data_IF_729717439534
#
_entry.id   IF_729717439534
#
_cell.length_a   1.000
_cell.length_b   1.000
_cell.length_c   1.000
_cell.angle_alpha   90.00
_cell.angle_beta   90.00
_cell.angle_gamma   90.00
#
_symmetry.space_group_name_H-M   'P 1'
#
loop_
_entity.id
_entity.type
_entity.pdbx_description
1 polymer ?
#
# COMPACT_ATOMS: atom_id res chain seq x y z
N UNK A 1 -56.05 52.37 22.01
CA UNK A 1 -55.34 51.82 22.03
C UNK A 1 -54.34 51.38 20.77
N UNK A 2 -53.25 50.95 20.97
CA UNK A 2 -52.41 50.18 21.08
C UNK A 2 -52.04 48.99 19.40
N UNK A 3 -50.84 49.97 19.20
CA UNK A 3 -50.20 48.78 17.85
C UNK A 3 -50.43 48.84 17.03
N UNK A 4 -49.57 48.32 15.56
CA UNK A 4 -48.68 48.59 15.22
C UNK A 4 -48.11 49.13 13.97
N UNK A 5 -46.34 49.44 14.21
CA UNK A 5 -45.56 49.95 12.85
C UNK A 5 -45.43 48.87 11.63
N UNK A 6 -45.06 48.96 10.70
CA UNK A 6 -44.34 47.90 9.89
C UNK A 6 -42.70 47.79 10.23
N UNK A 7 -43.19 46.17 10.36
CA UNK A 7 -41.90 46.02 10.58
C UNK A 7 -40.68 45.50 9.22
N UNK A 8 -39.82 46.31 9.19
CA UNK A 8 -39.13 45.52 7.62
C UNK A 8 -38.65 44.36 7.96
N UNK A 9 -38.95 43.17 7.33
CA UNK A 9 -38.25 42.11 7.85
C UNK A 9 -36.72 42.00 6.90
N UNK A 10 -35.12 42.37 7.40
CA UNK A 10 -34.32 41.99 6.90
C UNK A 10 -33.70 40.71 6.93
N UNK A 11 -34.14 39.83 6.05
CA UNK A 11 -33.48 38.59 5.80
C UNK A 11 -31.83 38.77 6.03
N UNK A 12 -31.38 37.95 7.18
CA UNK A 12 -29.88 37.77 7.42
C UNK A 12 -29.31 36.79 6.41
N UNK A 13 -28.65 37.02 5.11
CA UNK A 13 -28.12 35.51 4.93
C UNK A 13 -27.19 35.48 5.56
N UNK A 14 -26.85 34.65 6.08
CA UNK A 14 -25.52 33.83 6.64
C UNK A 14 -24.83 33.39 5.60
N UNK A 15 -23.97 33.94 4.76
CA UNK A 15 -23.09 32.74 3.77
C UNK A 15 -22.09 32.25 4.81
N UNK A 16 -22.98 31.14 5.20
CA UNK A 16 -21.77 30.08 5.50
C UNK A 16 -20.71 29.72 4.25
N UNK A 17 -19.74 30.43 5.19
CA UNK A 17 -18.52 30.22 3.78
C UNK A 17 -17.78 28.84 4.24
N UNK A 18 -17.69 28.18 3.29
CA UNK A 18 -17.03 26.56 3.35
C UNK A 18 -15.78 27.03 3.14
N UNK A 19 -14.99 27.14 4.51
CA UNK A 19 -13.50 27.42 3.97
C UNK A 19 -12.93 25.86 3.39
N UNK A 20 -12.89 26.14 2.43
CA UNK A 20 -12.29 24.65 1.73
C UNK A 20 -11.08 24.57 1.79
N UNK A 21 -10.05 24.27 3.12
CA UNK A 21 -9.11 23.99 3.08
C UNK A 21 -7.69 24.13 2.00
N UNK A 22 -7.66 25.05 1.49
CA UNK A 22 -6.81 24.96 0.27
C UNK A 22 -5.70 24.12 0.03
N UNK A 23 -5.99 23.01 -0.83
CA UNK A 23 -5.05 21.83 -0.81
C UNK A 23 -3.77 22.65 -1.05
N UNK A 24 -2.44 22.04 -0.06
CA UNK A 24 -1.45 22.52 -0.09
C UNK A 24 -0.97 22.18 -1.72
N UNK A 25 -0.47 22.74 -2.41
CA UNK A 25 0.12 22.85 -3.81
C UNK A 25 1.55 22.54 -3.53
N UNK A 26 2.09 22.64 -2.46
CA UNK A 26 3.78 21.92 -2.59
C UNK A 26 3.85 20.99 -2.02
N UNK A 27 3.08 20.20 -1.38
CA UNK A 27 3.34 18.69 -1.10
C UNK A 27 2.90 18.08 -2.06
N UNK A 28 4.19 17.11 -2.04
CA UNK A 28 4.10 15.72 -3.08
C UNK A 28 2.97 14.95 -3.40
N UNK A 29 2.71 15.29 -4.69
CA UNK A 29 1.32 14.35 -5.42
C UNK A 29 1.26 13.68 -6.42
N UNK A 30 0.45 13.43 -6.94
CA UNK A 30 0.33 12.69 -8.79
C UNK A 30 -0.63 13.49 -9.41
N UNK A 31 -0.45 14.53 -10.12
CA UNK A 31 -1.32 15.36 -11.28
C UNK A 31 -1.30 14.73 -12.57
N UNK A 32 -2.61 14.59 -12.83
CA UNK A 32 -2.97 14.22 -14.64
C UNK A 32 -2.72 15.56 -15.43
N UNK A 33 -1.55 15.23 -16.39
CA UNK A 33 -1.29 16.32 -17.42
C UNK A 33 -1.60 15.35 -18.96
N UNK A 34 -2.60 15.52 -19.36
CA UNK A 34 -3.29 15.06 -20.45
C UNK A 34 -3.50 13.67 -20.01
N UNK A 35 -2.48 12.75 -20.84
CA UNK A 35 -2.63 11.17 -21.18
C UNK A 35 -1.48 10.93 -20.08
N UNK A 36 -1.00 11.82 -18.88
CA UNK A 36 0.03 11.13 -18.46
C UNK A 36 -0.04 11.58 -16.67
N UNK A 37 0.17 10.50 -15.94
CA UNK A 37 0.37 10.91 -14.45
C UNK A 37 1.74 11.74 -13.98
N UNK A 38 2.22 12.66 -13.72
CA UNK A 38 3.35 13.50 -13.36
C UNK A 38 3.39 13.54 -11.37
N UNK A 39 4.28 13.16 -11.08
CA UNK A 39 4.79 13.64 -9.65
C UNK A 39 4.83 15.26 -9.60
N UNK A 40 4.02 15.79 -8.50
CA UNK A 40 4.32 17.10 -8.62
C UNK A 40 5.28 17.48 -7.03
N UNK A 41 6.34 18.00 -7.00
CA UNK A 41 6.63 18.58 -5.70
C UNK A 41 6.88 19.92 -5.83
N UNK A 42 6.49 20.79 -4.86
CA UNK A 42 6.89 22.19 -4.72
C UNK A 42 6.25 22.86 -5.72
N UNK A 43 4.72 22.19 -6.61
CA UNK A 43 4.39 22.96 -7.42
C UNK A 43 4.85 22.23 -8.92
N UNK A 44 6.37 21.92 -8.92
CA UNK A 44 6.94 21.52 -10.58
C UNK A 44 6.75 20.18 -10.97
N UNK A 45 6.54 19.67 -11.90
CA UNK A 45 6.71 18.32 -12.43
C UNK A 45 8.33 17.72 -11.47
N UNK A 46 8.39 16.26 -11.50
CA UNK A 46 9.53 15.82 -10.27
C UNK A 46 9.80 14.66 -11.05
N UNK A 47 10.81 13.84 -11.62
CA UNK A 47 11.22 12.64 -11.99
C UNK A 47 12.48 11.86 -11.39
N UNK A 48 11.88 10.85 -10.25
CA UNK A 48 12.79 10.14 -9.41
C UNK A 48 13.58 9.54 -10.27
N UNK A 49 14.90 9.93 -10.48
CA UNK A 49 16.45 9.07 -10.35
C UNK A 49 17.06 8.55 -9.62
N UNK A 50 16.24 7.14 -9.20
CA UNK A 50 16.42 6.67 -7.92
C UNK A 50 17.79 5.57 -7.77
N UNK A 51 18.12 5.21 -6.83
CA UNK A 51 18.90 4.25 -5.98
C UNK A 51 18.02 3.51 -4.77
N UNK A 52 17.75 1.81 -4.85
CA UNK A 52 17.88 1.60 -3.61
C UNK A 52 18.61 0.91 -2.60
N UNK A 53 19.13 1.23 -1.38
CA UNK A 53 19.83 0.36 -0.55
C UNK A 53 19.73 -0.58 -0.06
N UNK A 54 20.35 -1.72 0.45
CA UNK A 54 20.05 -2.93 0.68
C UNK A 54 19.46 -2.90 1.96
N UNK A 55 18.79 -4.03 1.94
CA UNK A 55 17.41 -3.67 3.13
C UNK A 55 17.70 -3.50 4.68
N UNK A 56 18.99 -4.01 5.20
CA UNK A 56 19.31 -3.13 6.03
C UNK A 56 20.06 -2.26 6.58
N UNK A 57 20.60 -1.36 5.19
CA UNK A 57 21.35 -0.65 5.63
C UNK A 57 21.08 0.53 6.73
N UNK A 58 19.70 0.98 6.20
CA UNK A 58 19.05 1.98 7.18
C UNK A 58 18.60 1.74 8.04
N UNK A 59 18.94 0.61 8.89
CA UNK A 59 18.74 0.19 10.24
C UNK A 59 19.97 0.80 11.72
N UNK A 60 20.31 1.38 10.75
CA UNK A 60 22.10 2.08 11.80
C UNK A 60 22.34 3.32 10.57
N UNK A 61 22.34 4.28 11.30
CA UNK A 61 22.55 5.81 11.28
C UNK A 61 24.40 6.04 10.70
N UNK A 62 24.89 4.97 11.92
CA UNK A 62 26.31 5.20 11.47
C UNK A 62 27.03 4.36 10.33
N UNK A 63 26.27 3.11 9.67
CA UNK A 63 26.33 2.54 8.51
C UNK A 63 26.07 3.09 7.24
N UNK A 64 25.11 4.19 7.56
CA UNK A 64 24.58 5.13 6.61
C UNK A 64 25.76 6.03 5.87
N UNK A 65 26.48 6.59 6.83
CA UNK A 65 27.67 7.50 6.57
C UNK A 65 28.16 7.40 5.73
N UNK A 66 29.04 6.09 5.40
CA UNK A 66 29.85 5.88 4.63
C UNK A 66 28.98 5.52 3.24
N UNK A 67 27.36 5.56 3.13
CA UNK A 67 26.90 5.28 1.93
C UNK A 67 26.69 6.82 1.39
N UNK A 68 26.04 7.28 1.86
CA UNK A 68 25.29 8.71 1.20
C UNK A 68 26.69 9.45 0.14
N UNK A 69 27.96 9.68 0.59
CA UNK A 69 28.63 10.35 -0.16
C UNK A 69 29.21 9.19 -1.31
N UNK A 70 28.45 7.99 -1.54
CA UNK A 70 29.08 7.29 -2.77
C UNK A 70 27.46 7.00 -3.70
N UNK A 71 26.38 7.46 -3.30
CA UNK A 71 25.34 7.34 -3.43
C UNK A 71 25.24 8.85 -4.29
N UNK A 72 26.26 10.12 -4.10
CA UNK A 72 26.08 11.42 -4.24
C UNK A 72 27.51 11.28 -5.83
N UNK A 73 28.00 10.46 -5.92
CA UNK A 73 28.71 10.08 -6.87
C UNK A 73 27.67 9.70 -8.06
N UNK A 74 26.77 8.77 -7.79
CA UNK A 74 26.21 8.51 -9.17
C UNK A 74 25.15 10.03 -9.35
N UNK A 75 24.19 10.27 -10.42
CA UNK A 75 23.41 10.61 -10.71
C UNK A 75 22.46 10.74 -10.51
N UNK A 76 21.91 10.55 -9.48
CA UNK A 76 20.93 10.29 -8.97
C UNK A 76 20.01 11.72 -7.78
N UNK A 77 18.66 11.49 -7.48
CA UNK A 77 18.46 12.80 -7.12
C UNK A 77 17.27 12.20 -6.14
N UNK A 78 16.94 10.87 -5.93
CA UNK A 78 16.47 10.19 -4.75
C UNK A 78 17.17 8.81 -4.56
N UNK A 79 16.34 8.36 -2.80
CA UNK A 79 17.58 7.31 -2.38
C UNK A 79 16.24 6.82 -1.60
N UNK A 80 15.83 5.29 -2.27
CA UNK A 80 14.88 4.21 -1.70
C UNK A 80 15.39 3.78 -0.62
N UNK A 81 15.05 4.01 0.96
CA UNK A 81 15.85 3.03 2.03
C UNK A 81 14.44 2.71 2.77
N UNK A 82 14.22 1.49 3.67
CA UNK A 82 13.46 0.69 3.99
C UNK A 82 13.83 1.55 5.56
N UNK A 83 12.61 1.09 5.86
CA UNK A 83 11.83 1.66 7.55
C UNK A 83 11.05 0.57 7.91
N UNK A 84 11.69 -0.04 9.07
CA UNK A 84 11.03 -1.90 9.39
C UNK A 84 9.70 -0.92 10.73
N UNK A 85 8.97 -1.94 10.64
CA UNK A 85 7.76 -1.39 11.75
C UNK A 85 8.45 -2.37 13.30
N UNK A 86 9.13 -3.74 12.93
CA UNK A 86 9.80 -3.76 14.50
C UNK A 86 10.80 -2.63 14.76
N UNK A 87 11.60 -2.28 14.69
CA UNK A 87 12.29 -0.78 14.42
C UNK A 87 11.33 0.54 14.96
N UNK A 88 10.36 0.82 14.23
CA UNK A 88 9.60 1.17 14.47
C UNK A 88 9.09 1.52 15.71
N UNK A 89 7.96 0.26 16.15
CA UNK A 89 7.40 -0.25 17.06
C UNK A 89 7.62 -0.98 17.92
N UNK A 90 9.01 -1.21 18.52
CA UNK A 90 9.81 -2.49 19.18
C UNK A 90 8.94 -2.85 20.56
N UNK A 91 7.78 -2.25 20.85
CA UNK A 91 6.53 -2.44 22.06
C UNK A 91 5.70 -1.55 21.45
N UNK A 92 4.28 -2.67 21.46
CA UNK A 92 3.39 -2.12 20.98
C UNK A 92 2.70 -0.86 22.08
N UNK A 93 2.40 -0.02 20.95
CA UNK A 93 2.17 1.64 21.56
C UNK A 93 3.11 2.55 21.42
N UNK A 94 4.38 1.90 21.51
CA UNK A 94 5.95 2.81 21.67
C UNK A 94 6.55 2.92 20.45
N UNK A 95 6.63 4.04 20.08
CA UNK A 95 7.17 4.31 18.70
C UNK A 95 8.78 5.14 19.34
N UNK A 96 9.48 4.84 18.37
CA UNK A 96 11.02 5.49 18.09
C UNK A 96 11.33 6.07 16.64
N UNK A 97 11.08 6.94 16.38
CA UNK A 97 11.44 7.50 15.11
C UNK A 97 13.06 7.76 15.02
N UNK A 98 14.04 7.81 15.88
CA UNK A 98 15.13 8.38 16.10
C UNK A 98 15.68 7.77 14.68
N UNK A 99 15.82 6.81 13.79
CA UNK A 99 16.61 6.25 12.55
C UNK A 99 15.61 7.16 11.56
N UNK A 100 14.58 7.42 11.57
CA UNK A 100 13.17 8.67 10.56
C UNK A 100 14.01 9.40 10.51
N UNK A 101 14.35 10.23 11.61
CA UNK A 101 15.44 11.42 11.68
C UNK A 101 16.37 11.69 11.24
N UNK A 102 16.78 10.79 11.90
CA UNK A 102 18.43 10.65 11.46
C UNK A 102 18.50 10.39 10.05
N UNK A 103 17.70 9.26 9.44
CA UNK A 103 18.13 9.26 7.64
C UNK A 103 17.43 10.87 7.07
N UNK A 104 16.64 11.24 7.43
CA UNK A 104 15.89 12.67 7.43
C UNK A 104 16.79 13.66 6.92
N UNK A 105 17.96 13.78 8.22
CA UNK A 105 18.65 14.97 8.47
C UNK A 105 20.02 14.51 7.68
N UNK A 106 20.26 13.25 7.04
CA UNK A 106 21.22 12.85 6.21
C UNK A 106 21.19 12.96 4.93
N UNK A 107 19.61 12.93 4.35
CA UNK A 107 19.25 12.87 3.08
C UNK A 107 19.29 14.58 2.69
N UNK A 108 18.82 15.23 3.46
CA UNK A 108 18.91 16.58 3.61
C UNK A 108 20.52 17.32 3.35
N UNK A 109 21.32 16.87 3.92
CA UNK A 109 22.86 17.07 4.29
C UNK A 109 23.81 16.94 3.05
N UNK A 110 23.22 15.71 2.27
CA UNK A 110 23.64 15.23 0.73
C UNK A 110 22.46 15.55 -0.24
N UNK A 111 21.71 16.33 -0.03
CA UNK A 111 20.90 17.10 -1.34
C UNK A 111 19.65 16.26 -2.36
N UNK A 112 19.73 14.86 -1.22
CA UNK A 112 19.11 14.13 -2.17
C UNK A 112 17.44 14.11 -1.37
N UNK A 113 16.63 13.84 -2.49
CA UNK A 113 15.15 13.51 -2.01
C UNK A 113 15.09 11.86 -1.16
N UNK A 114 13.68 11.49 -0.91
CA UNK A 114 13.97 9.76 -0.40
C UNK A 114 12.33 9.58 -0.80
N UNK A 115 12.55 7.94 -0.86
CA UNK A 115 11.28 7.61 -0.45
C UNK A 115 11.88 6.14 0.37
N UNK A 116 10.83 6.27 0.96
CA UNK A 116 10.36 5.13 2.51
C UNK A 116 10.04 3.94 1.96
N UNK A 117 10.39 2.67 2.27
CA UNK A 117 9.76 1.49 1.92
C UNK A 117 9.64 1.18 3.34
N UNK A 118 8.04 0.63 3.30
CA UNK A 118 7.49 -0.07 4.57
C UNK A 118 7.41 -1.08 4.79
N UNK A 119 8.41 -1.60 5.59
CA UNK A 119 8.89 -3.19 5.84
C UNK A 119 7.89 -3.38 7.25
N UNK A 120 6.67 -4.10 6.99
CA UNK A 120 5.66 -4.18 8.38
C UNK A 120 5.29 -5.80 8.65
N UNK A 121 4.06 -5.70 7.73
CA UNK A 121 3.51 -7.08 7.54
C UNK A 121 3.53 -8.17 6.17
N UNK A 122 4.35 -7.59 5.75
CA UNK A 122 5.18 -8.68 4.05
C UNK A 122 6.12 -7.46 3.63
N UNK A 123 7.27 -8.41 3.85
CA UNK A 123 8.49 -8.50 3.01
C UNK A 123 9.37 -9.58 2.23
N UNK A 124 8.88 -9.46 1.12
CA UNK A 124 9.31 -10.92 0.09
C UNK A 124 8.02 -12.03 0.17
N UNK A 125 7.23 -11.76 0.34
CA UNK A 125 6.21 -12.79 0.72
C UNK A 125 6.20 -13.44 2.19
N UNK A 126 6.79 -13.09 2.86
CA UNK A 126 7.06 -13.51 4.12
C UNK A 126 7.01 -12.26 5.22
N UNK A 127 6.61 -12.85 6.67
CA UNK A 127 6.59 -11.33 7.81
C UNK A 127 7.47 -11.22 8.42
N UNK A 128 8.39 -11.07 8.57
CA UNK A 128 9.72 -10.57 9.40
C UNK A 128 10.21 -9.75 9.55
N UNK A 129 9.28 -8.51 9.41
CA UNK A 129 10.09 -7.04 9.93
C UNK A 129 8.77 -6.71 10.24
N UNK A 130 7.76 -7.47 10.92
CA UNK A 130 7.09 -7.14 11.84
C UNK A 130 7.55 -7.38 13.27
N UNK A 131 6.98 -6.50 14.40
CA UNK A 131 7.64 -6.87 15.80
C UNK A 131 7.55 -7.73 16.57
N UNK A 132 8.19 -8.14 17.20
CA UNK A 132 8.20 -9.54 18.58
C UNK A 132 6.89 -9.57 18.81
N UNK A 133 6.32 -8.80 19.40
CA UNK A 133 4.73 -8.73 20.02
C UNK A 133 3.91 -9.01 18.77
N UNK A 134 3.91 -8.56 17.57
CA UNK A 134 2.91 -9.26 16.83
C UNK A 134 3.50 -10.79 16.16
N UNK A 135 4.35 -11.33 15.75
CA UNK A 135 5.22 -12.61 15.38
C UNK A 135 5.14 -13.41 16.53
N UNK A 136 5.49 -13.53 17.74
CA UNK A 136 5.00 -14.02 18.79
C UNK A 136 3.68 -14.59 19.46
N UNK A 137 2.65 -13.78 18.97
CA UNK A 137 1.16 -13.86 18.86
C UNK A 137 0.56 -14.03 18.14
N UNK A 138 0.43 -15.49 17.55
CA UNK A 138 -0.31 -15.92 16.54
C UNK A 138 -1.34 -16.51 16.80
N UNK A 139 -2.04 -16.55 17.81
CA UNK A 139 -3.48 -15.91 17.97
C UNK A 139 -4.27 -14.98 17.79
N UNK A 140 -3.35 -13.77 18.40
CA UNK A 140 -4.11 -12.51 18.15
C UNK A 140 -3.71 -12.38 16.54
N UNK A 141 -2.49 -12.67 15.98
CA UNK A 141 -2.05 -12.04 14.47
C UNK A 141 -1.87 -13.23 13.71
N UNK A 142 -2.98 -14.28 13.46
CA UNK A 142 -3.04 -15.16 12.86
C UNK A 142 -1.87 -15.58 11.84
N UNK A 143 -1.46 -16.31 11.34
CA UNK A 143 -0.53 -17.19 9.97
C UNK A 143 -1.59 -17.86 8.99
N UNK A 144 -1.01 -17.43 7.91
CA UNK A 144 -1.30 -18.46 6.64
C UNK A 144 -0.88 -19.55 7.24
N UNK A 145 -1.87 -20.71 6.90
CA UNK A 145 -1.93 -22.38 6.83
C UNK A 145 -1.77 -22.90 5.57
N UNK A 146 -0.37 -23.71 5.16
CA UNK A 146 -0.10 -24.47 4.00
C UNK A 146 0.20 -25.69 4.41
N UNK A 147 -0.25 -26.69 3.71
CA UNK A 147 -0.39 -28.27 4.02
C UNK A 147 -0.52 -28.58 5.75
N UNK A 148 -1.35 -27.42 5.82
CA UNK A 148 -1.86 -27.67 7.61
C UNK A 148 -1.34 -27.54 8.64
N UNK A 149 -0.32 -26.84 8.36
CA UNK A 149 1.08 -25.89 9.26
C UNK A 149 1.08 -24.72 8.87
N UNK A 150 1.07 -23.80 10.24
CA UNK A 150 1.47 -21.94 10.24
C UNK A 150 2.48 -22.15 9.63
N UNK A 151 2.87 -20.84 8.61
CA UNK A 151 3.71 -20.43 7.90
C UNK A 151 4.04 -19.37 8.51
N UNK A 152 5.41 -18.46 8.14
CA UNK A 152 5.73 -17.44 8.34
C UNK A 152 5.70 -16.23 7.77
N UNK A 153 4.20 -16.19 7.21
CA UNK A 153 3.11 -15.43 6.48
C UNK A 153 2.24 -15.00 7.40
N UNK A 154 2.02 -13.48 7.39
CA UNK A 154 0.58 -13.29 8.04
C UNK A 154 -0.31 -13.14 7.39
N UNK A 155 -1.56 -14.07 7.81
CA UNK A 155 -3.19 -13.83 7.36
C UNK A 155 -3.28 -12.67 7.06
N UNK A 156 -3.69 -11.89 5.59
CA UNK A 156 -4.80 -11.03 5.50
C UNK A 156 -5.98 -10.80 6.19
N UNK A 157 -6.65 -12.44 6.41
CA UNK A 157 -7.34 -12.07 7.44
C UNK A 157 -7.72 -11.60 8.83
N UNK A 158 -6.52 -11.67 9.01
CA UNK A 158 -6.34 -11.22 10.59
C UNK A 158 -6.51 -9.72 10.97
N UNK A 159 -7.64 -9.17 11.39
CA UNK A 159 -7.90 -7.77 11.55
C UNK A 159 -7.06 -7.34 12.21
N UNK A 160 -7.05 -7.54 13.92
CA UNK A 160 -6.06 -7.24 14.36
C UNK A 160 -4.08 -6.95 14.05
N UNK A 161 -3.97 -7.80 12.83
CA UNK A 161 -2.64 -7.51 12.07
C UNK A 161 -3.04 -6.10 11.50
N UNK A 162 -3.97 -6.25 10.38
CA UNK A 162 -4.47 -4.93 9.68
C UNK A 162 -4.63 -3.75 10.73
N UNK A 163 -5.19 -3.83 11.54
CA UNK A 163 -5.29 -2.58 12.70
C UNK A 163 -4.32 -2.05 13.00
N UNK A 164 -3.35 -2.95 13.69
CA UNK A 164 -1.81 -2.80 14.17
C UNK A 164 -0.92 -1.98 13.32
N UNK A 165 -0.67 -2.70 11.94
CA UNK A 165 -0.33 -1.88 10.88
C UNK A 165 -0.17 -0.51 10.22
N UNK A 166 -1.73 -0.62 10.04
CA UNK A 166 -2.19 0.51 9.57
C UNK A 166 -2.03 1.64 11.19
N UNK A 167 -1.94 1.36 11.95
CA UNK A 167 -1.95 2.20 13.46
C UNK A 167 -0.09 2.55 13.07
N UNK A 168 0.48 2.08 13.06
CA UNK A 168 2.23 1.51 12.91
C UNK A 168 2.65 2.70 12.24
N UNK A 169 1.72 2.76 10.30
CA UNK A 169 2.01 3.55 9.80
C UNK A 169 1.57 4.61 9.44
N UNK A 170 0.37 4.94 10.30
CA UNK A 170 -0.18 6.41 10.54
C UNK A 170 0.55 7.13 11.23
N UNK A 171 0.94 6.50 12.82
CA UNK A 171 2.04 6.66 13.42
C UNK A 171 3.60 7.49 12.43
N UNK A 172 4.14 6.68 11.57
CA UNK A 172 5.21 7.10 10.77
C UNK A 172 4.41 8.68 9.80
N UNK A 173 3.43 8.20 9.09
CA UNK A 173 2.95 9.70 8.75
C UNK A 173 2.62 10.73 9.73
N UNK A 174 1.93 10.66 10.31
CA UNK A 174 2.21 11.30 11.10
C UNK A 174 3.07 12.34 11.30
N UNK A 175 4.10 11.40 11.97
CA UNK A 175 5.82 11.77 12.54
C UNK A 175 6.20 12.57 11.01
N UNK A 176 6.16 11.81 10.25
CA UNK A 176 6.90 12.40 8.57
C UNK A 176 6.17 14.22 8.87
N UNK A 177 4.63 14.39 8.80
CA UNK A 177 4.01 15.25 8.10
C UNK A 177 4.48 16.63 9.74
N UNK A 178 4.75 16.19 10.53
CA UNK A 178 5.32 17.44 11.36
C UNK A 178 6.98 17.46 11.66
N UNK A 179 7.96 17.02 10.71
CA UNK A 179 9.11 16.69 10.65
C UNK A 179 9.31 17.33 9.47
N UNK A 180 9.01 16.74 8.63
CA UNK A 180 9.01 17.11 6.83
C UNK A 180 8.18 17.53 6.10
N UNK A 181 7.12 17.80 6.76
CA UNK A 181 5.72 18.47 6.42
C UNK A 181 6.02 20.31 5.30
N UNK A 182 7.55 20.74 5.44
CA UNK A 182 7.44 21.54 4.89
C UNK A 182 8.61 21.86 3.69
N UNK A 183 9.84 21.01 4.25
CA UNK A 183 10.69 20.78 3.79
C UNK A 183 10.75 19.57 2.33
N UNK A 184 9.48 18.65 2.40
CA UNK A 184 9.06 17.61 1.55
C UNK A 184 10.32 16.96 1.08
N UNK A 185 11.38 16.19 1.55
CA UNK A 185 12.36 15.41 1.83
C UNK A 185 11.86 14.30 1.03
N UNK A 186 10.71 13.51 1.78
CA UNK A 186 9.94 12.17 1.93
C UNK A 186 9.11 12.74 0.19
N UNK A 187 9.22 11.86 -0.67
CA UNK A 187 8.03 12.14 -1.56
C UNK A 187 7.16 11.17 -1.96
N UNK A 188 7.56 9.75 -1.31
CA UNK A 188 6.68 8.80 -1.64
C UNK A 188 7.30 7.82 -0.46
N UNK A 189 5.44 7.20 -0.04
CA UNK A 189 6.23 5.75 0.13
C UNK A 189 5.61 4.89 -0.40
N UNK A 190 6.35 3.13 -0.14
CA UNK A 190 5.97 2.38 -0.46
C UNK A 190 5.30 1.59 1.07
N UNK A 191 4.31 0.87 0.43
CA UNK A 191 3.37 0.48 1.19
C UNK A 191 3.58 -0.92 1.56
N UNK A 192 4.11 -1.40 2.54
CA UNK A 192 4.41 -3.24 2.05
C UNK A 192 5.86 -3.38 1.41
N UNK A 193 6.36 -4.38 1.27
CA UNK A 193 7.29 -4.87 0.05
C UNK A 193 6.79 -6.38 -0.28
N UNK A 194 6.66 -6.69 -2.04
CA UNK A 194 6.40 -7.67 -2.30
C UNK A 194 5.27 -8.81 -1.98
N UNK A 195 4.31 -8.15 -1.59
CA UNK A 195 3.30 -9.26 -1.23
C UNK A 195 3.01 -10.63 -1.34
N UNK A 196 2.63 -11.25 -0.90
CA UNK A 196 1.47 -12.58 -1.19
C UNK A 196 2.16 -13.43 -0.42
N UNK A 197 1.35 -14.86 -0.87
CA UNK A 197 1.67 -16.30 -0.24
C UNK A 197 2.49 -16.69 -1.21
N UNK A 198 3.76 -16.85 -0.37
CA UNK A 198 5.14 -18.35 -0.93
C UNK A 198 4.66 -19.59 -0.58
N UNK A 199 5.00 -20.44 -1.49
CA UNK A 199 4.74 -21.88 -0.58
C UNK A 199 3.15 -22.38 -1.73
N UNK A 200 2.40 -21.68 -1.05
CA UNK A 200 1.10 -22.22 -1.94
C UNK A 200 0.24 -21.01 -2.72
N UNK A 201 -0.49 -21.60 -3.35
CA UNK A 201 -1.58 -20.59 -4.10
C UNK A 201 -2.43 -19.47 -2.78
N UNK A 202 -2.61 -19.93 -1.73
CA UNK A 202 -3.74 -19.25 -0.94
C UNK A 202 -3.48 -19.49 0.66
N UNK A 203 -4.33 -18.77 1.26
CA UNK A 203 -4.06 -19.32 2.88
C UNK A 203 -5.26 -20.21 2.50
N UNK A 204 -5.09 -21.59 3.19
CA UNK A 204 -5.92 -22.70 4.13
C UNK A 204 -6.13 -22.52 5.27
N UNK A 205 -6.40 -21.42 5.86
CA UNK A 205 -7.05 -21.52 6.83
C UNK A 205 -8.25 -21.43 7.31
N UNK A 206 -8.87 -22.24 8.38
CA UNK A 206 -10.47 -22.20 8.25
C UNK A 206 -10.67 -21.03 8.04
N UNK A 207 -10.74 -20.01 8.57
CA UNK A 207 -11.26 -18.65 8.28
C UNK A 207 -10.87 -18.32 6.44
N UNK A 208 -9.72 -18.66 5.89
CA UNK A 208 -9.48 -18.53 4.59
C UNK A 208 -10.83 -18.81 4.03
N UNK A 209 -10.70 -20.39 4.12
CA UNK A 209 -11.53 -21.54 3.24
C UNK A 209 -12.95 -21.45 3.73
N UNK A 210 -13.41 -20.44 4.37
CA UNK A 210 -14.80 -20.22 4.88
C UNK A 210 -15.10 -18.82 4.06
N UNK A 211 -14.21 -17.95 3.87
CA UNK A 211 -14.19 -16.17 3.53
C UNK A 211 -14.12 -16.91 1.44
N UNK A 212 -13.13 -18.14 1.53
CA UNK A 212 -13.18 -18.55 -0.12
C UNK A 212 -14.36 -19.24 -0.45
N UNK A 213 -14.92 -20.00 0.33
CA UNK A 213 -16.50 -20.06 0.54
C UNK A 213 -17.47 -19.59 0.68
N UNK A 214 -17.38 -18.28 0.60
CA UNK A 214 -18.81 -17.40 0.78
C UNK A 214 -18.88 -16.89 -0.45
N UNK A 215 -19.55 -15.97 -0.55
CA UNK A 215 -20.01 -15.36 -1.88
C UNK A 215 -19.22 -13.91 -2.05
N UNK A 216 -18.69 -13.76 -3.16
CA UNK A 216 -17.49 -12.54 -3.80
C UNK A 216 -18.17 -10.92 -3.34
N UNK A 217 -17.43 -10.32 -3.00
CA UNK A 217 -18.17 -8.94 -2.43
C UNK A 217 -19.17 -8.14 -3.36
N UNK A 218 -19.72 -7.37 -3.68
CA UNK A 218 -20.60 -6.95 -4.79
C UNK A 218 -19.52 -6.01 -5.28
N UNK A 219 -18.93 -4.87 -4.35
CA UNK A 219 -17.82 -4.37 -5.28
C UNK A 219 -17.10 -4.28 -5.93
N UNK A 220 -16.13 -5.71 -6.03
CA UNK A 220 -15.75 -6.22 -7.20
C UNK A 220 -16.49 -6.61 -7.97
N UNK A 221 -17.59 -7.29 -8.42
CA UNK A 221 -18.39 -8.01 -9.80
C UNK A 221 -18.97 -6.49 -10.06
N UNK A 222 -19.19 -5.27 -9.29
CA UNK A 222 -19.05 -4.24 -9.82
C UNK A 222 -18.10 -3.59 -10.46
N UNK A 223 -16.82 -3.44 -10.19
CA UNK A 223 -16.21 -2.94 -11.03
C UNK A 223 -15.89 -4.31 -11.86
N UNK A 224 -16.21 -5.33 -11.88
CA UNK A 224 -15.11 -6.19 -13.43
C UNK A 224 -16.22 -5.60 -14.21
N UNK A 225 -17.70 -5.60 -13.84
CA UNK A 225 -19.20 -5.07 -15.27
C UNK A 225 -18.47 -3.86 -15.57
N UNK A 226 -18.21 -2.74 -15.33
CA UNK A 226 -17.86 -1.74 -15.06
C UNK A 226 -16.76 -1.46 -16.17
N UNK A 227 -15.77 -2.25 -15.79
CA UNK A 227 -14.47 -2.30 -16.72
C UNK A 227 -14.40 -2.99 -17.53
N UNK A 228 -15.60 -4.05 -17.84
CA UNK A 228 -15.30 -5.12 -18.91
C UNK A 228 -14.50 -5.39 -19.93
N UNK A 229 -14.89 -3.92 -20.93
CA UNK A 229 -14.01 -3.70 -22.22
C UNK A 229 -12.38 -4.03 -21.95
N UNK A 230 -11.86 -2.98 -20.28
CA UNK A 230 -10.60 -2.71 -20.13
C UNK A 230 -9.45 -3.54 -19.36
N UNK A 231 -10.39 -4.74 -18.78
CA UNK A 231 -9.75 -5.62 -17.77
C UNK A 231 -8.38 -6.37 -18.40
N UNK A 232 -7.34 -6.39 -17.75
CA UNK A 232 -6.63 -7.13 -18.24
C UNK A 232 -6.43 -8.78 -18.90
N UNK A 233 -6.92 -9.07 -20.32
CA UNK A 233 -7.33 -9.91 -20.69
C UNK A 233 -7.23 -11.10 -19.82
N UNK A 234 -6.29 -11.65 -19.06
CA UNK A 234 -6.35 -12.94 -18.41
C UNK A 234 -7.65 -12.89 -17.28
N UNK A 235 -7.52 -12.11 -16.66
CA UNK A 235 -8.65 -12.02 -15.64
C UNK A 235 -10.25 -12.12 -16.06
N UNK A 236 -9.95 -11.34 -17.54
CA UNK A 236 -11.43 -11.24 -18.70
C UNK A 236 -11.95 -12.58 -19.22
N UNK A 237 -10.94 -13.09 -20.05
CA UNK A 237 -10.86 -14.73 -19.95
C UNK A 237 -11.84 -15.87 -18.67
N UNK A 238 -11.00 -15.61 -17.84
CA UNK A 238 -11.06 -16.39 -16.68
C UNK A 238 -12.70 -16.31 -16.01
N UNK A 239 -12.78 -14.98 -16.37
CA UNK A 239 -14.31 -14.37 -15.53
C UNK A 239 -15.09 -14.43 -16.56
N UNK A 240 -14.78 -14.23 -17.80
CA UNK A 240 -16.21 -14.60 -19.25
C UNK A 240 -16.29 -16.26 -19.24
N UNK A 241 -15.22 -16.66 -19.38
CA UNK A 241 -14.98 -17.99 -19.53
C UNK A 241 -16.23 -19.13 -18.23
N UNK A 242 -15.88 -18.60 -17.02
CA UNK A 242 -17.22 -19.35 -16.05
C UNK A 242 -18.30 -18.45 -16.32
N UNK A 243 -18.55 -17.86 -17.24
CA UNK A 243 -19.80 -17.19 -17.38
C UNK A 243 -20.31 -15.55 -17.07
N UNK A 244 -19.45 -15.12 -16.85
CA UNK A 244 -19.61 -13.48 -16.58
C UNK A 244 -20.26 -13.54 -15.56
N UNK A 245 -20.66 -14.09 -14.39
CA UNK A 245 -21.14 -13.86 -13.18
C UNK A 245 -21.08 -12.91 -11.98
N UNK A 246 -22.21 -12.18 -12.19
CA UNK A 246 -22.06 -11.21 -10.85
C UNK A 246 -22.24 -11.57 -9.75
N UNK A 247 -22.82 -12.82 -9.41
CA UNK A 247 -23.00 -13.07 -8.24
C UNK A 247 -22.24 -14.49 -7.62
N UNK A 248 -22.06 -15.16 -6.75
CA UNK A 248 -21.63 -16.62 -6.13
C UNK A 248 -20.21 -16.15 -5.50
N UNK A 249 -20.29 -17.63 -5.27
CA UNK A 249 -18.86 -17.54 -4.54
C UNK A 249 -17.46 -17.68 -5.55
N UNK A 250 -16.21 -17.40 -4.78
CA UNK A 250 -15.20 -17.05 -5.55
C UNK A 250 -15.08 -18.52 -6.77
N UNK A 251 -15.27 -19.65 -6.73
CA UNK A 251 -14.84 -20.94 -7.09
C UNK A 251 -16.63 -20.91 -8.56
N UNK A 252 -17.40 -20.54 -8.13
CA UNK A 252 -18.51 -20.37 -8.98
C UNK A 252 -18.31 -19.27 -9.60
N UNK A 253 -17.50 -18.31 -9.78
CA UNK A 253 -17.43 -16.95 -10.50
C UNK A 253 -16.04 -16.99 -11.72
N UNK A 254 -15.28 -17.41 -10.66
CA UNK A 254 -13.34 -17.53 -11.33
C UNK A 254 -13.13 -18.76 -11.69
N UNK A 255 -14.19 -19.70 -11.19
CA UNK A 255 -13.63 -21.05 -11.24
C UNK A 255 -12.89 -21.94 -10.04
N UNK A 256 -12.86 -23.24 -10.10
CA UNK A 256 -11.74 -23.90 -9.15
C UNK A 256 -10.58 -24.58 -9.41
N UNK A 257 -9.49 -23.37 -9.76
CA UNK A 257 -8.43 -23.37 -10.20
C UNK A 257 -7.20 -22.64 -9.10
N UNK A 258 -5.65 -22.96 -9.48
CA UNK A 258 -5.02 -21.77 -8.37
C UNK A 258 -5.19 -20.55 -8.91
N UNK A 259 -5.85 -19.97 -10.22
CA UNK A 259 -6.09 -18.75 -10.72
C UNK A 259 -7.15 -18.08 -9.99
N UNK A 260 -8.18 -18.92 -9.67
CA UNK A 260 -9.42 -18.07 -8.48
C UNK A 260 -8.36 -17.98 -6.75
N UNK A 261 -7.73 -19.01 -6.70
CA UNK A 261 -6.89 -19.37 -5.67
C UNK A 261 -6.15 -17.21 -5.16
N UNK A 262 -5.53 -17.47 -5.83
CA UNK A 262 -4.81 -16.14 -6.46
C UNK A 262 -5.24 -15.11 -6.44
N UNK A 263 -7.22 -14.55 -7.23
CA UNK A 263 -7.18 -13.68 -7.08
C UNK A 263 -8.40 -13.21 -5.69
N UNK A 264 -8.78 -14.91 -5.01
CA UNK A 264 -8.96 -14.53 -3.52
C UNK A 264 -8.10 -13.90 -3.16
N UNK A 265 -6.78 -14.09 -3.32
CA UNK A 265 -5.21 -13.12 -2.55
C UNK A 265 -5.03 -12.27 -2.79
N UNK A 266 -5.24 -11.80 -4.21
CA UNK A 266 -5.34 -10.24 -4.29
C UNK A 266 -6.25 -9.41 -4.06
N UNK A 267 -7.52 -10.10 -4.00
CA UNK A 267 -8.55 -8.90 -2.71
C UNK A 267 -8.07 -9.06 -1.74
N UNK A 268 -7.76 -9.90 -0.95
CA UNK A 268 -7.80 -9.64 0.54
C UNK A 268 -6.50 -9.05 0.94
N UNK A 269 -5.29 -8.87 0.08
CA UNK A 269 -4.31 -8.22 0.07
C UNK A 269 -4.41 -6.71 -0.80
N UNK A 270 -5.15 -6.65 -1.57
CA UNK A 270 -5.23 -5.43 -1.82
C UNK A 270 -6.05 -4.78 -1.08
N UNK A 271 -7.43 -5.18 -0.05
CA UNK A 271 -8.10 -4.73 0.69
C UNK A 271 -7.26 -4.27 2.28
N UNK A 272 -5.97 -5.23 2.22
CA UNK A 272 -5.23 -4.80 3.77
C UNK A 272 -4.39 -3.63 3.35
N UNK A 273 -4.02 -3.67 2.19
CA UNK A 273 -2.84 -2.78 2.07
C UNK A 273 -3.97 -1.25 1.79
N UNK A 274 -4.78 -1.41 1.28
CA UNK A 274 -5.50 0.07 1.12
C UNK A 274 -6.11 0.36 1.95
N UNK A 275 -5.76 -0.80 3.20
CA UNK A 275 -6.86 0.06 4.84
C UNK A 275 -5.53 1.05 5.35
N UNK A 276 -4.48 0.04 5.52
CA UNK A 276 -2.81 0.46 5.97
C UNK A 276 -2.58 2.30 5.14
N UNK A 277 -3.04 2.45 3.94
CA UNK A 277 -2.68 3.20 2.84
C UNK A 277 -3.39 4.61 3.32
N UNK A 278 -4.98 4.04 3.54
CA UNK A 278 -5.83 5.20 3.97
C UNK A 278 -5.88 5.42 5.06
N UNK A 279 -4.99 4.77 6.09
CA UNK A 279 -4.81 5.36 7.19
C UNK A 279 -3.96 6.07 7.19
N UNK A 280 -2.83 6.02 6.64
CA UNK A 280 -1.50 7.23 6.40
C UNK A 280 -2.14 8.36 5.88
N UNK A 281 -2.82 7.69 4.65
CA UNK A 281 -2.64 9.18 3.69
C UNK A 281 -4.10 10.32 4.42
N UNK A 282 -4.62 9.74 5.85
CA UNK A 282 -5.08 10.62 6.83
C UNK A 282 -4.83 11.60 7.13
N UNK A 283 -2.99 10.66 7.93
CA UNK A 283 -2.09 11.68 8.89
C UNK A 283 -1.79 12.80 7.73
N UNK A 284 -1.06 12.13 6.61
CA UNK A 284 0.10 13.21 5.32
C UNK A 284 -0.79 12.38 4.19
N UNK A 285 -0.81 13.21 3.19
CA UNK A 285 -1.43 12.84 1.79
C UNK A 285 0.03 12.25 0.82
N UNK A 286 1.04 11.83 1.32
CA UNK A 286 1.67 11.20 0.08
C UNK A 286 1.37 10.80 -0.76
N UNK A 287 1.80 10.38 -2.41
CA UNK A 287 1.88 9.50 -3.20
C UNK A 287 2.35 8.04 -2.42
N UNK A 288 1.81 6.81 -2.56
CA UNK A 288 1.68 5.52 -2.12
C UNK A 288 1.42 4.75 -3.10
N UNK A 289 2.67 3.62 -2.79
CA UNK A 289 2.47 2.53 -4.31
C UNK A 289 2.75 1.61 -3.32
N UNK A 290 2.25 0.20 -4.41
CA UNK A 290 2.77 -1.01 -3.57
C UNK A 290 3.92 -1.72 -4.67
N UNK A 291 4.51 -2.31 -4.87
CA UNK A 291 5.86 -3.52 -5.56
C UNK A 291 5.17 -4.33 -5.58
N UNK A 292 5.92 -5.56 -6.87
CA UNK A 292 5.20 -6.40 -7.64
C UNK A 292 6.95 -7.33 -7.67
N UNK A 293 7.25 -8.23 -6.48
CA UNK A 293 7.94 -9.54 -7.11
C UNK A 293 6.81 -10.04 -8.57
N UNK A 294 7.89 -9.68 -9.62
CA UNK A 294 6.90 -10.59 -10.86
C UNK A 294 6.98 -11.97 -11.18
N UNK A 295 6.20 -12.74 -11.18
CA UNK A 295 5.94 -13.46 -12.27
C UNK A 295 6.83 -14.16 -13.31
N UNK A 296 7.59 -15.02 -13.58
CA UNK A 296 7.94 -15.49 -14.72
C UNK A 296 6.48 -16.25 -15.69
N UNK A 297 6.70 -16.44 -16.94
CA UNK A 297 5.59 -15.95 -18.21
C UNK A 297 4.73 -17.60 -17.69
N UNK A 298 5.23 -18.51 -17.33
CA UNK A 298 4.46 -19.99 -17.26
C UNK A 298 4.82 -20.43 -15.86
N UNK A 299 4.75 -19.20 -15.02
CA UNK A 299 4.83 -19.58 -13.20
C UNK A 299 3.58 -19.41 -12.76
N UNK A 300 3.28 -20.72 -11.89
CA UNK A 300 2.41 -20.80 -11.24
C UNK A 300 2.38 -19.94 -9.42
N UNK A 301 1.21 -19.74 -9.42
CA UNK A 301 0.73 -19.13 -7.59
C UNK A 301 1.51 -19.90 -6.88
N UNK A 302 2.12 -18.57 -6.38
CA UNK A 302 3.35 -19.95 -4.66
C UNK A 302 4.61 -20.40 -5.26
N UNK A 303 4.79 -20.13 -6.63
CA UNK A 303 6.24 -20.15 -7.30
C UNK A 303 7.02 -18.66 -7.26
N UNK A 304 5.94 -17.87 -7.21
CA UNK A 304 6.03 -16.35 -6.60
C UNK A 304 4.93 -16.11 -5.65
N UNK A 305 5.19 -14.90 -4.56
CA UNK A 305 3.85 -14.41 -3.93
C UNK A 305 2.68 -14.26 -4.19
N UNK A 306 1.86 -15.20 -4.12
CA UNK A 306 0.60 -15.45 -4.59
C UNK A 306 -0.62 -14.41 -4.05
N UNK A 307 -1.00 -13.69 -4.87
CA UNK A 307 -1.81 -12.84 -4.26
C UNK A 307 -1.80 -10.96 -4.20
N UNK A 308 0.32 -11.24 -4.96
CA UNK A 308 1.05 -9.75 -5.64
C UNK A 308 0.33 -9.23 -6.60
N UNK A 309 0.33 -8.13 -6.62
CA UNK A 309 -0.14 -6.94 -8.05
C UNK A 309 0.26 -7.32 -9.51
N UNK A 310 0.34 -8.52 -9.53
CA UNK A 310 0.70 -9.38 -10.94
C UNK A 310 -0.29 -8.51 -12.24
N UNK A 311 0.21 -8.43 -13.32
CA UNK A 311 -0.56 -7.83 -14.28
C UNK A 311 -2.00 -8.41 -14.51
N UNK A 312 -2.18 -9.79 -14.06
CA UNK A 312 -3.04 -10.61 -14.49
C UNK A 312 -4.36 -10.63 -13.11
N UNK A 313 -4.06 -9.99 -12.24
CA UNK A 313 -4.89 -9.90 -11.21
C UNK A 313 -4.48 -8.16 -10.83
N UNK A 314 -4.21 -7.06 -11.15
CA UNK A 314 -4.31 -5.92 -11.12
C UNK A 314 -5.64 -4.78 -11.04
N UNK A 315 -6.46 -5.52 -11.46
CA UNK A 315 -7.70 -5.03 -11.68
C UNK A 315 -8.57 -5.69 -10.51
N UNK A 316 -8.22 -6.69 -10.26
CA UNK A 316 -8.72 -6.90 -8.53
C UNK A 316 -8.55 -6.54 -7.48
N UNK A 317 -6.61 -5.91 -7.29
CA UNK A 317 -6.50 -4.85 -6.89
C UNK A 317 -7.02 -3.58 -6.81
N UNK A 318 -7.04 -2.79 -8.00
CA UNK A 318 -7.93 -1.45 -8.35
C UNK A 318 -9.38 -1.44 -7.98
N UNK A 319 -10.14 -3.10 -7.42
CA UNK A 319 -11.22 -3.01 -7.09
C UNK A 319 -11.57 -3.12 -5.65
N UNK A 320 -10.41 -3.30 -4.92
CA UNK A 320 -9.96 -3.14 -3.78
C UNK A 320 -9.97 -1.93 -2.71
N UNK A 321 -9.31 -0.82 -3.34
CA UNK A 321 -9.09 0.17 -3.38
C UNK A 321 -8.81 1.23 -3.92
N UNK A 322 -8.72 2.38 -3.87
CA UNK A 322 -8.03 3.75 -4.33
C UNK A 322 -7.49 4.66 -3.77
N UNK A 323 -6.69 3.96 -2.41
CA UNK A 323 -5.74 4.40 -1.84
C UNK A 323 -4.21 3.95 -1.85
N UNK A 324 -4.20 3.30 -2.92
CA UNK A 324 -2.64 3.16 -3.56
C UNK A 324 -2.52 3.80 -4.73
N UNK A 325 -1.91 4.50 -4.96
CA UNK A 325 -1.82 5.28 -6.28
C UNK A 325 -0.97 4.56 -7.71
N UNK A 326 -0.19 4.06 -7.13
CA UNK A 326 1.17 3.01 -8.07
C UNK A 326 0.81 1.91 -7.72
N UNK A 327 0.97 1.02 -8.95
CA UNK A 327 1.14 -0.35 -8.84
C UNK A 327 3.10 -0.67 -9.40
N UNK A 328 3.60 -0.89 -9.22
CA UNK A 328 5.15 -0.58 -9.51
C UNK A 328 5.64 -2.47 -9.64
N UNK A 329 6.13 -3.02 -10.92
CA UNK A 329 6.93 -3.82 -11.20
C UNK A 329 8.34 -3.89 -10.64
N UNK A 330 9.08 -5.19 -9.52
CA UNK A 330 10.16 -5.31 -9.83
C UNK A 330 10.66 -5.64 -10.68
N UNK A 331 11.57 -5.38 -11.46
CA UNK A 331 11.96 -6.10 -12.70
C UNK A 331 13.00 -6.25 -12.71
N UNK A 332 13.56 -7.71 -11.89
CA UNK A 332 14.85 -8.92 -11.68
C UNK A 332 15.53 -9.16 -13.39
N UNK A 333 14.31 -9.41 -14.53
CA UNK A 333 14.62 -10.42 -15.68
C UNK A 333 15.29 -9.71 -16.53
N UNK A 334 16.32 -9.89 -17.24
CA UNK A 334 17.32 -9.16 -18.20
C UNK A 334 16.84 -8.94 -19.61
N UNK A 335 15.73 -9.65 -20.00
CA UNK A 335 14.73 -9.27 -21.17
C UNK A 335 13.61 -8.57 -21.16
N UNK A 336 13.71 -7.49 -20.42
CA UNK A 336 12.75 -6.22 -20.18
C UNK A 336 12.45 -5.05 -21.27
#
# INVERSE_FOLDING_TARGET
>A
MRKPSPWIAAELFLAVAASVAAQDTNTPHLEKQGTAMQLVVDGKPFLILAGEIHNSSSSNLDYMKPIWPRLAEIPLNTVLTPISWELIEPSEGKYDFTLVDGLLQQARQNKVHMVFLWLASWKNGMSSYAPLWVKQDTRRFPRVVEDGNEVEILSTLGTATRDADAKGFAAVMHHLREVDGQEHTVLMMQVENEVGVLGDTRDHSAAANKAFGSAIPHELTAYLEQHRSTLYPELRELWEGNGAKTAGTWTEVFGNTPGADEIFMAWNYGRYVNHVAAAGKAEYPLPMYVNTWLAYEDANPGTYPSGGPQPRVIDIWKAAGSAIDIYAPDIYQTNF
#
